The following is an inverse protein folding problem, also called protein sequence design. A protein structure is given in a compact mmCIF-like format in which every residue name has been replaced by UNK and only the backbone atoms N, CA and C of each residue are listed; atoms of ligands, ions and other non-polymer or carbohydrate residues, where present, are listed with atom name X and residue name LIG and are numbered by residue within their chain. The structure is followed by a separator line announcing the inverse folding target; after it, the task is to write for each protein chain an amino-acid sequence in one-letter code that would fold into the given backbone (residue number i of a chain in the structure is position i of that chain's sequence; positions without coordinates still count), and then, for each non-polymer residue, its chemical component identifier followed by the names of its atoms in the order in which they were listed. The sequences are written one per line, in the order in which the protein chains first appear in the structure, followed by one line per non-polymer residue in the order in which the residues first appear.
data_IF_793133366431
#
_entry.id   IF_793133366431
#
_cell.length_a   1.000
_cell.length_b   1.000
_cell.length_c   1.000
_cell.angle_alpha   90.00
_cell.angle_beta   90.00
_cell.angle_gamma   90.00
#
_symmetry.space_group_name_H-M   'P 1'
#
loop_
_entity.id
_entity.type
_entity.pdbx_description
1 polymer ?
#
# COMPACT_ATOMS: atom_id res chain seq x y z
N UNK A 1 9.86 -9.16 -6.70
CA UNK A 1 11.08 -9.61 -8.39
C UNK A 1 9.90 -9.71 -9.33
N UNK A 2 9.06 -9.89 -9.54
CA UNK A 2 8.03 -10.00 -10.97
C UNK A 2 8.15 -8.23 -11.45
N UNK A 3 7.98 -7.22 -10.65
CA UNK A 3 8.07 -6.04 -11.09
C UNK A 3 9.67 -5.36 -11.73
N UNK A 4 10.54 -5.98 -10.61
CA UNK A 4 11.73 -5.44 -11.27
C UNK A 4 12.42 -6.24 -12.78
N UNK A 5 11.48 -7.24 -12.66
CA UNK A 5 11.84 -7.93 -14.35
C UNK A 5 11.20 -7.19 -15.41
N UNK A 6 10.20 -6.59 -15.09
CA UNK A 6 9.72 -5.75 -16.07
C UNK A 6 10.27 -4.61 -16.36
N UNK A 7 10.46 -3.99 -15.44
CA UNK A 7 11.59 -2.60 -15.17
C UNK A 7 12.49 -2.97 -15.88
N UNK A 8 13.26 -4.02 -16.05
CA UNK A 8 14.48 -4.15 -16.85
C UNK A 8 14.33 -4.86 -18.13
N UNK A 9 13.31 -5.16 -18.27
CA UNK A 9 12.41 -4.97 -19.69
C UNK A 9 11.86 -4.07 -20.43
N UNK A 10 11.58 -2.74 -19.59
CA UNK A 10 11.27 -1.47 -20.14
C UNK A 10 12.49 -1.12 -20.54
N UNK A 11 13.97 -1.36 -19.59
CA UNK A 11 15.11 -0.19 -20.23
C UNK A 11 15.53 -1.17 -21.80
N UNK A 12 15.43 -2.16 -21.53
CA UNK A 12 15.81 -3.25 -22.91
C UNK A 12 15.23 -2.17 -24.01
N UNK A 13 13.88 -2.75 -24.08
CA UNK A 13 12.50 -1.94 -25.18
C UNK A 13 13.02 -0.83 -25.28
N UNK A 14 13.16 -0.02 -24.66
CA UNK A 14 13.76 1.83 -24.85
C UNK A 14 14.84 1.51 -25.79
N UNK A 15 15.73 0.77 -25.60
CA UNK A 15 17.68 0.75 -25.78
C UNK A 15 16.99 0.42 -26.95
N UNK A 16 16.40 -1.02 -27.60
CA UNK A 16 15.99 -1.19 -29.20
C UNK A 16 15.94 0.10 -29.95
N UNK A 17 14.46 0.66 -29.03
CA UNK A 17 14.18 1.63 -29.89
C UNK A 17 14.59 2.46 -29.95
N UNK A 18 15.73 3.24 -29.35
CA UNK A 18 17.03 4.33 -29.83
C UNK A 18 17.66 3.21 -31.12
N UNK A 19 18.24 2.35 -30.61
CA UNK A 19 18.99 1.72 -31.65
C UNK A 19 18.51 1.53 -33.16
N UNK A 20 17.32 1.19 -33.17
CA UNK A 20 16.30 1.22 -34.29
C UNK A 20 16.23 2.78 -35.17
N UNK A 21 16.11 3.78 -34.48
CA UNK A 21 15.87 4.72 -34.48
C UNK A 21 17.34 5.10 -35.32
N UNK A 22 18.29 5.02 -34.47
CA UNK A 22 19.61 5.59 -35.06
C UNK A 22 19.61 4.58 -36.55
N UNK A 23 19.66 3.68 -36.40
CA UNK A 23 19.71 2.99 -38.24
C UNK A 23 18.58 3.56 -38.85
N UNK A 24 17.87 4.30 -38.99
CA UNK A 24 16.86 4.80 -40.05
C UNK A 24 15.56 3.77 -39.58
N UNK A 25 15.16 2.82 -39.02
CA UNK A 25 14.93 1.47 -38.91
C UNK A 25 12.87 2.42 -38.32
N UNK A 26 12.46 3.11 -39.07
CA UNK A 26 11.27 3.93 -38.45
C UNK A 26 10.54 2.70 -38.25
N UNK A 27 9.84 1.58 -38.78
CA UNK A 27 8.81 0.53 -38.87
C UNK A 27 9.21 -0.61 -37.11
N UNK A 28 10.60 -1.06 -36.97
CA UNK A 28 11.10 -1.74 -35.66
C UNK A 28 11.00 -1.01 -34.85
N UNK A 29 10.88 0.61 -34.78
CA UNK A 29 11.20 1.73 -33.14
C UNK A 29 9.96 1.95 -33.17
N UNK A 30 8.55 1.87 -34.08
CA UNK A 30 7.14 1.84 -34.18
C UNK A 30 7.16 0.52 -33.17
N UNK A 31 7.01 -0.53 -33.92
CA UNK A 31 6.64 -1.76 -32.97
C UNK A 31 7.03 -1.53 -31.22
N UNK A 32 8.19 -1.99 -30.85
CA UNK A 32 9.26 -1.62 -30.01
C UNK A 32 8.18 -0.34 -29.12
N UNK A 33 8.25 0.47 -29.20
CA UNK A 33 7.38 1.68 -28.80
C UNK A 33 6.06 1.59 -28.07
N UNK A 34 5.00 0.65 -29.00
CA UNK A 34 4.05 0.05 -28.87
C UNK A 34 3.79 -1.00 -27.39
N UNK A 35 4.63 -1.79 -27.48
CA UNK A 35 5.21 -2.44 -26.79
C UNK A 35 5.72 -2.21 -25.19
N UNK A 36 6.56 -0.83 -25.01
CA UNK A 36 6.79 -0.32 -24.55
C UNK A 36 5.67 0.51 -23.52
N UNK A 37 5.04 0.55 -24.63
CA UNK A 37 3.52 1.33 -23.89
C UNK A 37 2.65 0.76 -22.98
N UNK A 38 2.59 -0.37 -23.65
CA UNK A 38 1.76 -1.93 -23.15
C UNK A 38 2.33 -2.15 -21.69
N UNK A 39 3.57 -2.26 -21.58
CA UNK A 39 4.66 -2.29 -20.45
C UNK A 39 4.67 -1.97 -19.34
N UNK A 40 4.72 -0.10 -19.86
CA UNK A 40 4.22 0.74 -18.76
C UNK A 40 2.97 0.78 -17.95
N UNK A 41 2.09 0.53 -18.48
CA UNK A 41 0.54 0.26 -18.36
C UNK A 41 0.65 -0.63 -17.18
N UNK A 42 1.44 -1.84 -17.34
CA UNK A 42 1.29 -2.87 -16.39
C UNK A 42 2.06 -2.49 -15.15
N UNK A 43 3.01 -1.90 -15.44
CA UNK A 43 3.91 -1.45 -14.74
C UNK A 43 3.28 -0.40 -13.24
N UNK A 44 2.88 0.39 -14.04
CA UNK A 44 1.75 1.50 -13.62
C UNK A 44 1.55 0.30 -12.38
N UNK A 45 -0.26 -0.34 -13.09
CA UNK A 45 -1.21 -0.77 -12.37
C UNK A 45 -0.55 -1.73 -11.04
N UNK A 46 0.61 -2.32 -11.42
CA UNK A 46 1.23 -3.33 -10.52
C UNK A 46 1.80 -1.93 -9.70
N UNK A 47 2.35 -1.02 -9.33
CA UNK A 47 3.28 -0.17 -8.56
C UNK A 47 1.83 0.13 -7.91
N UNK A 48 1.12 0.95 -7.89
CA UNK A 48 -0.11 1.70 -7.78
C UNK A 48 -0.83 0.52 -7.14
N UNK A 49 -1.03 -1.09 -7.47
CA UNK A 49 -1.99 -1.83 -6.45
C UNK A 49 -0.55 -2.50 -5.33
N UNK A 50 0.53 -2.31 -5.39
CA UNK A 50 1.61 -3.03 -4.26
C UNK A 50 1.23 -1.30 -3.26
N UNK A 51 1.54 0.09 -3.97
CA UNK A 51 1.16 0.78 -2.69
C UNK A 51 0.30 1.35 -1.53
N UNK A 52 -1.36 0.18 -2.66
CA UNK A 52 -2.32 0.15 -1.88
C UNK A 52 -2.18 -0.93 -0.95
N UNK A 53 -1.79 -1.75 -1.32
CA UNK A 53 -2.17 -3.17 -0.37
C UNK A 53 -0.84 -3.01 0.89
N UNK A 54 0.26 -2.04 0.49
CA UNK A 54 1.13 -1.16 1.65
C UNK A 54 -0.05 -0.65 2.93
N UNK A 55 -0.60 -0.17 1.95
CA UNK A 55 -1.14 1.35 2.85
C UNK A 55 -2.35 0.35 3.72
N UNK A 56 -3.00 -0.41 2.98
CA UNK A 56 -4.10 -1.55 3.78
C UNK A 56 -3.24 -2.24 5.00
N UNK A 57 -2.25 -2.55 4.78
CA UNK A 57 -1.59 -3.33 5.42
C UNK A 57 -1.06 -2.47 7.06
N UNK A 58 -0.25 -1.12 6.87
CA UNK A 58 -0.36 -0.46 8.12
C UNK A 58 -1.38 -0.27 8.58
N UNK A 59 -2.69 -0.31 8.00
CA UNK A 59 -4.16 0.61 8.28
C UNK A 59 -4.17 -0.71 9.81
N UNK A 60 -3.97 -1.74 8.99
CA UNK A 60 -4.63 -3.20 9.81
C UNK A 60 -3.58 -3.39 10.50
N UNK A 61 -2.16 -3.04 10.63
CA UNK A 61 -1.44 -3.02 11.65
C UNK A 61 -1.41 -2.20 12.89
N UNK A 62 -1.92 -1.33 12.79
CA UNK A 62 -2.68 -0.02 13.71
C UNK A 62 -4.08 -0.14 14.31
N UNK A 63 -5.00 -1.26 13.88
CA UNK A 63 -6.11 -1.63 14.07
C UNK A 63 -7.07 -2.02 15.34
N UNK A 64 -5.66 -2.64 16.03
CA UNK A 64 -5.88 -3.11 17.42
C UNK A 64 -6.36 -1.87 18.23
N UNK A 65 -5.09 -0.75 17.99
CA UNK A 65 -5.78 0.41 18.94
C UNK A 65 -7.03 1.18 18.52
N UNK A 66 -7.59 0.97 17.89
CA UNK A 66 -9.02 1.74 17.10
C UNK A 66 -9.73 1.74 18.08
N UNK A 67 -10.74 2.59 18.83
CA UNK A 67 -12.33 2.35 19.19
C UNK A 67 -12.77 1.70 17.90
N UNK A 68 -12.81 2.20 16.47
CA UNK A 68 -13.96 1.74 15.81
C UNK A 68 -13.20 0.78 14.63
N UNK A 69 -12.58 -0.64 15.26
CA UNK A 69 -11.72 -1.19 14.43
C UNK A 69 -12.88 -1.82 12.92
N UNK A 70 -13.98 -1.86 13.49
CA UNK A 70 -14.92 -2.56 12.41
C UNK A 70 -15.22 -1.29 11.49
N UNK A 71 -15.53 -0.53 11.52
CA UNK A 71 -15.53 0.65 10.81
C UNK A 71 -14.05 0.74 9.98
N UNK A 72 -12.42 0.67 10.32
CA UNK A 72 -11.76 0.62 9.60
C UNK A 72 -11.65 -0.60 8.85
N UNK A 73 -11.80 -1.21 9.52
CA UNK A 73 -11.46 -2.98 8.23
C UNK A 73 -12.74 -2.64 6.94
N UNK A 74 -14.09 -2.19 7.38
CA UNK A 74 -15.27 -1.88 6.02
C UNK A 74 -14.75 -0.99 5.36
N UNK A 75 -13.50 -0.45 5.85
CA UNK A 75 -13.39 0.89 4.98
C UNK A 75 -12.43 0.26 3.72
N UNK A 76 -11.44 -0.66 4.37
CA UNK A 76 -10.41 -1.45 3.64
C UNK A 76 -10.74 -2.48 2.59
N UNK A 77 -11.98 -3.19 2.89
CA UNK A 77 -12.58 -4.54 2.43
C UNK A 77 -13.08 -3.85 1.03
N UNK A 78 -13.48 -2.41 0.30
CA UNK A 78 -13.35 -2.42 -1.16
C UNK A 78 -12.38 -2.07 -1.88
N UNK A 79 -11.16 -1.64 -1.27
CA UNK A 79 -10.02 -1.07 -1.65
C UNK A 79 -9.33 -2.50 -2.46
N UNK A 80 -9.72 -3.51 -1.56
CA UNK A 80 -8.68 -4.68 -1.90
C UNK A 80 -9.79 -5.44 -2.86
N UNK A 81 -10.82 -5.40 -2.74
CA UNK A 81 -12.10 -5.79 -3.90
C UNK A 81 -11.58 -5.35 -5.14
N UNK A 82 -11.34 -3.73 -5.15
CA UNK A 82 -10.57 -3.24 -6.39
C UNK A 82 -9.37 -3.63 -7.24
N UNK A 83 -8.74 -3.68 -5.83
CA UNK A 83 -7.28 -3.98 -6.51
C UNK A 83 -7.24 -5.65 -7.23
N UNK A 84 -8.11 -6.87 -6.88
CA UNK A 84 -8.29 -7.76 -7.28
C UNK A 84 -8.78 -7.72 -8.78
N UNK A 85 -9.67 -6.97 -8.98
CA UNK A 85 -10.19 -6.29 -10.23
C UNK A 85 -9.39 -6.02 -11.30
N UNK A 86 -8.50 -4.99 -10.73
CA UNK A 86 -7.03 -4.54 -11.71
C UNK A 86 -6.33 -5.81 -11.89
N UNK A 87 -6.16 -6.61 -10.91
CA UNK A 87 -5.04 -7.67 -10.97
C UNK A 87 -5.62 -8.78 -12.15
N UNK A 88 -7.24 -9.12 -12.33
CA UNK A 88 -7.71 -10.14 -13.19
C UNK A 88 -7.22 -10.06 -14.58
N UNK A 89 -6.67 -9.04 -15.11
CA UNK A 89 -6.10 -9.45 -16.82
C UNK A 89 -4.67 -9.57 -16.55
N UNK A 90 -4.10 -8.87 -15.44
CA UNK A 90 -2.59 -8.77 -15.14
C UNK A 90 -2.14 -9.74 -14.80
N UNK A 91 -2.50 -10.20 -13.48
CA UNK A 91 -2.13 -11.79 -12.63
C UNK A 91 -3.23 -11.84 -12.31
N UNK A 92 -4.24 -13.23 -12.83
CA UNK A 92 -5.24 -13.62 -12.43
C UNK A 92 -5.05 -14.63 -10.88
N UNK A 93 -3.71 -15.09 -10.24
CA UNK A 93 -3.59 -15.83 -9.57
C UNK A 93 -3.48 -14.93 -8.45
N UNK A 94 -2.91 -13.39 -8.42
CA UNK A 94 -3.02 -12.69 -7.60
C UNK A 94 -4.54 -11.98 -7.11
N UNK A 95 -4.97 -11.93 -8.30
CA UNK A 95 -6.21 -11.40 -8.07
C UNK A 95 -7.61 -12.56 -7.50
N UNK A 96 -7.14 -13.75 -7.34
CA UNK A 96 -7.94 -14.61 -6.75
C UNK A 96 -7.32 -14.68 -5.56
N UNK A 97 -6.20 -14.56 -5.05
CA UNK A 97 -5.98 -14.41 -3.73
C UNK A 97 -6.30 -12.61 -2.95
N UNK A 98 -6.21 -12.17 -3.78
CA UNK A 98 -6.90 -10.49 -3.20
C UNK A 98 -8.34 -11.10 -2.94
N UNK A 99 -9.23 -11.92 -3.32
CA UNK A 99 -10.78 -11.89 -3.61
C UNK A 99 -10.97 -12.73 -2.27
N UNK A 100 -9.55 -13.75 -2.13
CA UNK A 100 -9.47 -14.22 -1.13
C UNK A 100 -9.30 -13.33 0.54
N UNK A 101 -8.65 -12.45 0.24
CA UNK A 101 -8.34 -11.19 1.56
C UNK A 101 -9.71 -10.40 1.46
N UNK A 102 -10.24 -10.11 0.52
CA UNK A 102 -11.38 -9.48 0.84
C UNK A 102 -12.44 -10.33 1.44
N UNK A 103 -12.64 -11.39 1.19
CA UNK A 103 -14.08 -11.91 2.38
C UNK A 103 -13.32 -12.03 3.67
N UNK A 104 -12.08 -12.40 3.91
CA UNK A 104 -11.81 -12.74 5.15
C UNK A 104 -11.81 -11.22 5.88
N UNK A 105 -11.44 -9.64 5.20
CA UNK A 105 -12.03 -8.88 5.49
C UNK A 105 -13.25 -7.96 6.21
N UNK A 106 -14.24 -8.48 5.21
CA UNK A 106 -15.78 -8.40 5.03
C UNK A 106 -16.10 -9.66 6.06
N UNK A 107 -16.20 -10.52 6.58
CA UNK A 107 -16.35 -11.50 7.31
C UNK A 107 -15.42 -10.97 8.48
N UNK A 108 -14.22 -10.12 8.94
CA UNK A 108 -13.52 -9.27 10.05
C UNK A 108 -14.33 -8.50 10.13
N UNK A 109 -14.82 -7.69 9.65
CA UNK A 109 -15.58 -6.24 9.65
C UNK A 109 -16.83 -6.97 10.01
N UNK A 110 -17.50 -7.86 9.49
CA UNK A 110 -18.96 -8.42 10.07
C UNK A 110 -19.05 -9.14 11.91
N UNK A 111 -17.80 -9.85 12.29
CA UNK A 111 -17.45 -10.27 13.70
C UNK A 111 -17.27 -8.98 14.41
N UNK A 112 -16.21 -8.06 14.31
CA UNK A 112 -15.76 -7.04 14.92
C UNK A 112 -17.17 -6.04 15.45
N UNK A 113 -18.21 -6.05 14.16
CA UNK A 113 -19.74 -5.61 14.55
C UNK A 113 -20.78 -6.38 15.39
N UNK A 114 -20.99 -7.36 15.24
CA UNK A 114 -21.81 -7.97 16.04
C UNK A 114 -21.73 -8.64 17.37
N UNK A 115 -19.85 -8.66 17.99
CA UNK A 115 -19.34 -8.89 19.04
C UNK A 115 -19.69 -7.39 19.84
N UNK A 116 -20.37 -6.15 18.86
CA UNK A 116 -20.35 -4.99 19.97
C UNK A 116 -18.97 -4.99 20.51
N UNK A 117 -17.75 -4.79 19.92
CA UNK A 117 -16.84 -4.18 20.53
C UNK A 117 -16.18 -3.45 19.81
N UNK A 118 -17.25 -2.31 20.36
CA UNK A 118 -16.81 -0.98 20.80
C UNK A 118 -15.59 -1.63 21.85
N UNK A 119 -14.13 -1.42 21.03
CA UNK A 119 -13.39 -1.52 21.88
C UNK A 119 -13.40 0.03 22.78
N UNK A 120 -14.29 0.18 23.75
CA UNK A 120 -13.70 1.08 24.97
C UNK A 120 -12.25 1.04 25.39
N UNK A 121 -11.46 1.39 24.21
CA UNK A 121 -10.05 1.14 25.07
C UNK A 121 -10.36 2.00 26.45
N UNK A 122 -10.45 1.70 27.72
CA UNK A 122 -10.16 1.66 28.66
C UNK A 122 -8.93 2.21 29.33
N UNK A 123 -8.63 3.56 28.92
CA UNK A 123 -7.30 3.89 29.24
C UNK A 123 -6.30 2.94 29.58
N UNK A 124 -5.24 2.84 28.57
CA UNK A 124 -4.64 1.54 28.54
C UNK A 124 -4.17 1.44 30.00
N UNK A 125 -4.25 0.53 30.94
CA UNK A 125 -3.46 0.90 32.13
C UNK A 125 -1.96 0.97 32.17
N UNK A 126 -1.86 2.39 32.74
CA UNK A 126 -0.58 2.79 32.75
C UNK A 126 -0.06 2.97 34.25
N UNK A 127 0.84 1.76 34.01
CA UNK A 127 1.08 1.67 35.57
C UNK A 127 1.99 3.10 36.00
N UNK A 128 2.74 3.20 37.27
CA UNK A 128 3.32 4.66 37.89
C UNK A 128 4.14 4.51 37.06
N UNK A 129 4.60 3.51 37.09
CA UNK A 129 6.47 3.49 35.91
C UNK A 129 6.16 4.01 34.54
N UNK A 130 4.90 3.36 33.80
CA UNK A 130 4.39 3.72 32.39
C UNK A 130 4.34 4.94 32.31
N UNK A 131 3.85 5.96 33.25
CA UNK A 131 3.46 7.18 33.70
C UNK A 131 4.75 8.06 33.31
N UNK A 132 5.78 7.62 33.98
CA UNK A 132 6.73 7.97 34.03
C UNK A 132 7.48 8.25 33.09
N UNK A 133 7.82 7.63 32.26
CA UNK A 133 8.13 6.66 31.04
C UNK A 133 7.72 7.96 29.85
N UNK A 134 6.75 7.91 30.10
CA UNK A 134 5.73 8.75 29.03
C UNK A 134 5.89 10.29 29.35
N UNK A 135 6.45 10.78 30.69
CA UNK A 135 6.60 12.25 31.28
C UNK A 135 7.77 12.66 30.89
N UNK A 136 9.00 11.46 30.52
CA UNK A 136 10.02 11.76 30.13
C UNK A 136 10.38 11.59 28.37
N UNK A 137 9.52 10.99 28.28
CA UNK A 137 9.28 11.05 26.17
C UNK A 137 8.58 12.76 25.99
N UNK A 138 7.80 12.93 26.80
CA UNK A 138 7.05 14.75 26.76
C UNK A 138 8.41 15.82 27.00
N UNK A 139 9.49 15.41 27.47
CA UNK A 139 10.23 16.06 28.29
C UNK A 139 11.08 16.32 26.84
N UNK A 140 10.95 14.85 26.58
CA UNK A 140 12.37 14.79 25.20
C UNK A 140 11.76 15.53 23.85
N UNK A 141 10.62 15.57 23.92
CA UNK A 141 9.93 16.35 22.33
C UNK A 141 9.80 17.34 23.02
N UNK A 142 9.25 17.86 23.61
CA UNK A 142 9.34 19.35 24.38
C UNK A 142 11.02 19.97 23.72
N UNK A 143 11.69 19.50 24.05
CA UNK A 143 12.99 19.67 24.27
C UNK A 143 13.66 19.88 22.14
N UNK A 144 13.38 18.60 22.09
CA UNK A 144 13.13 18.78 20.55
C UNK A 144 12.86 19.95 19.75
N UNK A 145 11.29 20.27 20.60
CA UNK A 145 10.58 21.26 19.48
C UNK A 145 10.91 22.37 19.45
N UNK A 146 11.41 23.06 21.08
CA UNK A 146 12.22 24.15 21.34
C UNK A 146 13.87 24.25 20.35
N UNK A 147 14.00 23.60 20.01
CA UNK A 147 15.39 22.92 19.26
C UNK A 147 15.14 23.53 17.58
N UNK A 148 13.75 22.89 17.37
CA UNK A 148 13.36 22.96 15.86
C UNK A 148 13.03 24.42 15.60
N UNK A 149 12.44 25.08 16.33
CA UNK A 149 11.68 26.47 16.45
C UNK A 149 12.62 27.38 17.08
N UNK A 150 13.79 28.07 17.08
CA UNK A 150 14.13 29.29 17.49
C UNK A 150 13.09 30.48 17.49
N UNK A 151 13.08 31.13 18.58
CA UNK A 151 11.83 31.92 19.23
C UNK A 151 12.56 33.23 18.28
N UNK A 152 11.12 33.66 17.66
CA UNK A 152 11.55 35.30 16.78
C UNK A 152 12.10 36.01 17.61
#
# INVERSE_FOLDING_TARGET
RFLIKLEDREKRLYNEIVKSKLRGDEHRAAIYANELAELRKIIGTLTVSKLALEKVLLRLETILHAQNAATIVAQLEPIVLELSKSMKNIMPEVSLELENVHYSLSDLAQSLSIEGLNFTVEAPYVSAEARTILEEAKKVARRKLKEKFPKP
#
